data_IF_232877484736
#
_entry.id   IF_232877484736
#
_cell.length_a   1.000
_cell.length_b   1.000
_cell.length_c   1.000
_cell.angle_alpha   90.00
_cell.angle_beta   90.00
_cell.angle_gamma   90.00
#
_symmetry.space_group_name_H-M   'P 1'
#
loop_
_entity.id
_entity.type
_entity.pdbx_description
1 polymer ?
#
# COMPACT_ATOMS: atom_id res chain seq x y z
N UNK A 1 2.84 4.37 11.35
CA UNK A 1 3.78 3.89 10.54
C UNK A 1 3.35 2.40 9.99
N UNK A 2 3.72 1.87 8.79
CA UNK A 2 3.26 0.33 8.93
C UNK A 2 4.10 -0.19 9.02
N UNK A 3 4.30 -1.58 9.94
CA UNK A 3 5.09 -2.46 10.07
C UNK A 3 5.31 -3.81 9.05
N UNK A 4 5.92 -4.11 8.24
CA UNK A 4 5.88 -4.95 7.17
C UNK A 4 6.58 -6.29 8.18
N UNK A 5 5.79 -7.38 7.95
CA UNK A 5 6.06 -8.83 8.29
C UNK A 5 5.72 -9.72 7.19
N UNK A 6 5.70 -10.97 8.02
CA UNK A 6 5.86 -12.30 6.77
C UNK A 6 4.10 -12.25 6.83
N UNK A 7 3.20 -11.94 7.77
CA UNK A 7 1.96 -12.16 7.82
C UNK A 7 0.84 -10.96 6.86
N UNK A 8 1.91 -9.94 6.23
CA UNK A 8 1.51 -8.54 5.51
C UNK A 8 0.91 -8.97 4.34
N UNK A 9 -0.11 -8.87 4.13
CA UNK A 9 -1.05 -8.80 3.01
C UNK A 9 -0.52 -7.47 1.81
N UNK A 10 -0.15 -7.97 0.84
CA UNK A 10 0.55 -6.94 -0.61
C UNK A 10 -1.26 -7.08 -1.29
N UNK A 11 -1.18 -5.53 -1.18
CA UNK A 11 -2.17 -4.72 -2.39
C UNK A 11 -1.39 -3.69 -2.96
N UNK A 12 -1.39 -3.77 -4.53
CA UNK A 12 -0.86 -3.05 -5.49
C UNK A 12 -1.94 -2.48 -6.38
N UNK A 13 -1.15 -0.94 -7.04
CA UNK A 13 -1.45 -0.76 -8.68
C UNK A 13 -0.62 -1.29 -9.76
N UNK A 14 -0.66 -1.46 -10.58
CA UNK A 14 0.28 -2.46 -11.86
C UNK A 14 -0.26 -1.28 -12.65
N UNK A 15 1.12 -0.89 -13.87
CA UNK A 15 0.61 0.59 -14.80
C UNK A 15 1.84 1.21 -15.10
N UNK A 16 1.96 1.40 -16.18
CA UNK A 16 3.40 2.44 -16.55
C UNK A 16 2.48 3.78 -17.25
N UNK A 17 2.83 5.08 -16.79
CA UNK A 17 3.53 5.38 -14.99
C UNK A 17 2.98 5.03 -14.20
N UNK A 18 3.51 5.18 -13.03
CA UNK A 18 2.95 4.79 -11.56
C UNK A 18 3.38 5.33 -10.76
N UNK A 19 4.60 6.08 -10.62
CA UNK A 19 5.07 6.80 -9.26
C UNK A 19 4.46 7.80 -9.00
N UNK A 20 3.76 8.33 -9.56
CA UNK A 20 3.10 9.83 -9.31
C UNK A 20 1.88 9.53 -8.39
N UNK A 21 1.30 8.11 -8.57
CA UNK A 21 -0.04 7.89 -7.96
C UNK A 21 -0.12 7.79 -6.55
N UNK A 22 -1.34 8.72 -6.18
CA UNK A 22 -1.49 9.19 -5.06
C UNK A 22 -1.98 7.87 -4.00
N UNK A 23 -2.41 6.53 -4.83
CA UNK A 23 -2.56 5.71 -4.37
C UNK A 23 -2.77 5.16 -3.10
N UNK A 24 -1.01 4.41 -3.13
CA UNK A 24 -0.11 4.03 -2.24
C UNK A 24 -0.42 4.66 -0.77
N UNK A 25 -0.21 6.02 -1.20
CA UNK A 25 -0.48 7.03 0.41
C UNK A 25 -1.69 7.07 1.03
N UNK A 26 -2.66 7.06 0.09
CA UNK A 26 -3.89 7.32 0.25
C UNK A 26 -4.47 5.60 1.55
N UNK A 27 -4.00 4.54 0.73
CA UNK A 27 -5.02 3.38 0.74
C UNK A 27 -4.07 2.92 1.90
N UNK A 28 -2.50 3.30 2.07
CA UNK A 28 -1.66 2.57 3.51
C UNK A 28 -1.84 3.92 4.58
N UNK A 29 -2.58 5.12 4.82
CA UNK A 29 -3.19 5.58 5.31
C UNK A 29 -4.19 5.04 6.22
N UNK A 30 -5.30 4.70 5.24
CA UNK A 30 -6.77 3.71 5.81
C UNK A 30 -6.22 2.68 6.08
N UNK A 31 -4.93 1.49 5.79
CA UNK A 31 -4.89 0.53 6.39
C UNK A 31 -4.78 0.87 7.94
N UNK A 32 -3.58 1.84 8.10
CA UNK A 32 -3.14 2.42 9.48
C UNK A 32 -4.70 2.65 10.30
N UNK A 33 -5.47 3.58 9.63
CA UNK A 33 -5.89 3.58 10.92
C UNK A 33 -7.39 2.44 10.96
N UNK A 34 -7.52 1.68 10.45
CA UNK A 34 -7.96 0.36 10.56
C UNK A 34 -7.56 -0.78 11.22
N UNK A 35 -6.03 -0.21 11.51
CA UNK A 35 -5.47 -1.56 11.91
C UNK A 35 -5.02 -3.10 11.14
N UNK A 36 -5.13 -2.56 9.99
CA UNK A 36 -5.01 -3.70 9.01
C UNK A 36 -3.74 -3.92 8.78
N UNK A 37 -3.22 -5.10 8.60
CA UNK A 37 -1.77 -5.83 8.69
C UNK A 37 -1.58 -5.98 6.93
N UNK A 38 -1.82 -4.83 6.33
CA UNK A 38 -1.88 -4.42 4.60
C UNK A 38 -0.60 -3.12 4.18
N UNK A 39 -0.14 -3.66 3.06
CA UNK A 39 0.46 -2.69 2.71
C UNK A 39 0.44 -2.49 1.10
N UNK A 40 0.23 -1.14 0.68
CA UNK A 40 -0.22 -0.96 -0.72
C UNK A 40 0.96 -0.22 -1.73
N UNK A 41 1.34 -1.29 -2.94
CA UNK A 41 2.64 -0.36 -3.04
C UNK A 41 2.02 -0.24 -4.60
N UNK A 42 2.84 0.70 -5.30
CA UNK A 42 2.66 0.94 -6.79
C UNK A 42 3.94 -0.10 -7.79
N UNK A 43 3.14 -0.96 -8.46
CA UNK A 43 3.73 -1.73 -9.66
C UNK A 43 4.39 -0.98 -10.78
N UNK A 44 5.20 -0.90 -11.31
CA UNK A 44 5.39 -0.31 -12.79
C UNK A 44 5.75 -1.28 -13.63
#
# INVERSE_FOLDING_TARGET
MIEISGTTTLVGIIGWPVEHSLSPRMQNAAFEALGLDWVYVALP
#
